data_IF_926894267078
#
_entry.id   IF_926894267078
#
_cell.length_a   1.000
_cell.length_b   1.000
_cell.length_c   1.000
_cell.angle_alpha   90.00
_cell.angle_beta   90.00
_cell.angle_gamma   90.00
#
_symmetry.space_group_name_H-M   'P 1'
#
loop_
_entity.id
_entity.type
_entity.pdbx_description
1 polymer ?
#
# COMPACT_ATOMS: atom_id res chain seq x y z
N UNK A 1 -1.29 4.78 24.56
CA UNK A 1 -0.51 5.07 23.12
C UNK A 1 -1.61 5.95 22.32
N UNK A 2 -0.75 6.72 21.25
CA UNK A 2 -1.48 7.80 20.85
C UNK A 2 -1.32 7.20 19.18
N UNK A 3 -2.24 7.36 18.29
CA UNK A 3 -2.59 7.00 16.27
C UNK A 3 -1.80 8.40 16.36
N UNK A 4 -2.44 9.17 16.50
CA UNK A 4 -1.71 10.37 15.60
C UNK A 4 -1.18 11.58 16.48
N UNK A 5 -0.14 12.26 15.72
CA UNK A 5 0.41 13.27 16.88
C UNK A 5 -0.43 15.14 16.45
N UNK A 6 -1.45 14.99 15.53
CA UNK A 6 -2.67 15.82 15.61
C UNK A 6 -2.97 16.51 17.03
N UNK A 7 -3.54 17.48 17.05
CA UNK A 7 -3.14 18.24 18.86
C UNK A 7 -2.77 17.82 19.69
N UNK A 8 -1.48 17.55 19.60
CA UNK A 8 -0.26 17.07 20.37
C UNK A 8 1.27 17.50 20.03
N UNK A 9 1.13 18.28 18.77
CA UNK A 9 2.08 18.41 18.01
C UNK A 9 3.00 19.82 18.79
N UNK A 10 4.35 19.74 18.63
CA UNK A 10 5.16 21.05 18.25
C UNK A 10 4.70 21.78 17.32
N UNK A 11 5.23 21.74 16.45
CA UNK A 11 4.76 22.31 14.83
C UNK A 11 3.93 21.20 13.47
N UNK A 12 3.89 22.03 12.56
CA UNK A 12 3.18 21.45 11.10
C UNK A 12 4.40 21.40 10.57
N UNK A 13 4.83 20.68 9.78
CA UNK A 13 6.02 20.45 8.67
C UNK A 13 5.14 19.88 7.14
N UNK A 14 5.67 20.57 6.15
CA UNK A 14 5.74 20.01 5.01
C UNK A 14 6.39 19.19 4.72
N UNK A 15 5.90 17.82 4.21
CA UNK A 15 6.35 16.32 4.13
C UNK A 15 6.42 16.04 2.39
N UNK A 16 7.64 15.77 2.01
CA UNK A 16 7.16 15.47 -0.02
C UNK A 16 6.34 13.85 -0.47
N UNK A 17 5.95 13.61 -0.80
CA UNK A 17 4.94 12.45 -1.25
C UNK A 17 5.33 12.54 -3.07
N UNK A 18 5.70 11.12 -3.49
CA UNK A 18 5.68 11.08 -4.86
C UNK A 18 4.38 10.75 -5.65
N UNK A 19 4.23 11.34 -6.53
CA UNK A 19 2.97 11.13 -7.62
C UNK A 19 3.60 10.86 -9.15
N UNK A 20 2.96 9.51 -9.09
CA UNK A 20 2.80 8.91 -10.31
C UNK A 20 1.65 8.98 -11.33
N UNK A 21 0.94 9.32 -10.79
CA UNK A 21 -0.75 9.62 -11.55
C UNK A 21 -0.71 10.49 -12.53
N UNK A 22 0.16 11.50 -12.56
CA UNK A 22 0.07 12.40 -13.88
C UNK A 22 1.24 12.14 -14.91
N UNK A 23 1.87 10.64 -14.76
CA UNK A 23 2.87 10.41 -16.06
C UNK A 23 2.02 10.07 -16.99
N UNK A 24 2.17 10.75 -18.14
CA UNK A 24 1.41 10.02 -19.61
C UNK A 24 1.75 9.18 -20.04
N UNK A 25 0.84 8.26 -20.80
CA UNK A 25 1.30 7.19 -21.21
C UNK A 25 0.06 6.60 -22.35
N UNK A 26 0.30 6.68 -23.31
CA UNK A 26 -0.32 6.50 -24.63
C UNK A 26 -1.72 5.66 -24.20
N UNK A 27 -1.64 4.43 -23.48
CA UNK A 27 -2.63 3.47 -23.64
C UNK A 27 -3.82 3.80 -22.32
N UNK A 28 -3.01 4.49 -21.31
CA UNK A 28 -3.71 4.68 -19.83
C UNK A 28 -4.53 6.02 -19.70
N UNK A 29 -4.97 6.64 -18.90
CA UNK A 29 -5.55 7.68 -18.77
C UNK A 29 -4.68 8.02 -17.00
N UNK A 30 -4.72 9.22 -17.40
CA UNK A 30 -3.46 10.01 -16.57
C UNK A 30 -4.23 11.40 -15.32
N UNK A 31 -3.55 11.98 -14.19
CA UNK A 31 -4.25 12.87 -14.07
C UNK A 31 -3.11 13.97 -13.82
N UNK A 32 -3.00 15.35 -14.21
CA UNK A 32 -2.04 16.09 -14.42
C UNK A 32 -1.96 16.54 -12.64
N UNK A 33 -0.51 16.29 -12.05
CA UNK A 33 0.03 16.94 -10.96
C UNK A 33 1.21 16.89 -10.63
N UNK A 34 1.62 18.05 -9.84
CA UNK A 34 3.09 18.06 -9.04
C UNK A 34 3.43 16.60 -8.94
N UNK A 35 4.78 16.05 -9.29
CA UNK A 35 5.25 15.06 -9.18
C UNK A 35 5.56 14.44 -7.90
N UNK A 36 5.42 15.75 -7.16
CA UNK A 36 6.14 15.85 -5.86
C UNK A 36 4.38 16.59 -4.96
N UNK A 37 4.03 16.26 -4.16
CA UNK A 37 2.97 16.20 -3.34
C UNK A 37 3.42 16.83 -1.87
N UNK A 38 3.76 18.26 -1.52
CA UNK A 38 4.22 18.84 -0.38
C UNK A 38 3.11 18.61 0.82
N UNK A 39 3.06 17.51 1.68
CA UNK A 39 1.59 17.21 2.68
C UNK A 39 2.14 18.26 4.05
N UNK A 40 1.35 18.64 4.79
CA UNK A 40 1.06 19.14 5.94
C UNK A 40 0.61 18.36 6.74
N UNK A 41 2.26 17.96 8.25
CA UNK A 41 1.97 17.37 8.99
C UNK A 41 2.32 17.85 10.40
N UNK A 42 1.81 16.91 11.32
CA UNK A 42 1.26 17.29 12.79
C UNK A 42 3.34 16.35 13.32
N UNK A 43 4.01 17.32 13.28
CA UNK A 43 5.74 16.52 13.96
C UNK A 43 5.66 17.27 15.52
N UNK A 44 6.43 15.87 16.25
CA UNK A 44 6.80 16.29 17.42
C UNK A 44 8.70 16.22 17.40
N UNK A 45 9.30 16.96 17.86
CA UNK A 45 10.79 17.03 18.15
C UNK A 45 11.25 16.46 19.26
N UNK A 46 12.14 15.73 18.98
CA UNK A 46 12.66 14.58 19.77
C UNK A 46 13.83 14.91 19.85
N UNK A 47 14.63 14.83 21.16
CA UNK A 47 16.19 14.76 21.17
C UNK A 47 16.68 13.52 20.80
N UNK A 48 17.83 13.54 19.91
CA UNK A 48 18.38 11.95 19.98
C UNK A 48 19.25 11.85 20.84
N UNK A 49 20.17 10.77 20.81
CA UNK A 49 21.32 10.30 21.74
C UNK A 49 22.50 11.31 21.57
N UNK A 50 22.67 11.74 19.99
CA UNK A 50 23.19 12.36 19.90
C UNK A 50 23.61 13.74 20.42
N UNK A 51 22.39 14.20 20.73
CA UNK A 51 22.13 15.56 21.30
C UNK A 51 21.15 16.11 19.58
N UNK A 52 21.62 15.81 18.87
CA UNK A 52 20.45 16.54 17.81
C UNK A 52 18.91 16.47 18.03
N UNK A 53 18.20 17.22 17.13
CA UNK A 53 16.89 17.28 17.17
C UNK A 53 16.36 16.98 16.20
N UNK A 54 15.44 16.03 16.19
CA UNK A 54 14.82 15.61 14.50
C UNK A 54 13.11 15.53 14.60
N UNK A 55 12.66 16.25 14.01
CA UNK A 55 11.08 15.93 13.73
C UNK A 55 10.61 14.59 13.65
N UNK A 56 9.64 14.24 14.49
CA UNK A 56 9.45 12.64 13.74
C UNK A 56 7.72 13.03 13.61
N UNK A 57 7.66 11.96 12.82
CA UNK A 57 5.78 12.01 12.74
C UNK A 57 5.10 10.48 12.65
N UNK A 58 4.34 10.41 13.00
CA UNK A 58 3.41 8.94 13.21
C UNK A 58 3.20 8.45 11.75
N UNK A 59 3.55 6.95 11.38
CA UNK A 59 2.77 6.26 10.41
C UNK A 59 1.33 6.65 9.97
N UNK A 60 0.58 6.52 11.16
CA UNK A 60 -0.79 6.90 10.52
C UNK A 60 -0.90 8.29 9.90
N UNK A 61 -0.34 9.47 10.43
CA UNK A 61 -0.60 10.76 9.87
C UNK A 61 -0.21 10.98 8.36
N UNK A 62 1.29 10.22 8.61
CA UNK A 62 1.89 9.68 6.44
C UNK A 62 0.75 8.72 6.02
N UNK A 63 -0.07 8.12 6.64
CA UNK A 63 -1.27 7.45 5.79
C UNK A 63 -1.83 8.30 5.07
N UNK A 64 -2.75 9.26 6.14
CA UNK A 64 -3.63 9.74 6.06
C UNK A 64 -3.53 11.13 5.10
N UNK A 65 -2.41 11.99 5.51
CA UNK A 65 -1.54 12.65 4.11
C UNK A 65 -1.59 11.88 2.65
N UNK A 66 -0.41 10.52 2.89
CA UNK A 66 -0.71 10.17 1.84
C UNK A 66 -2.10 9.82 1.02
N UNK A 67 -3.53 9.52 1.62
CA UNK A 67 -4.46 9.75 1.22
C UNK A 67 -5.46 10.92 1.18
N UNK A 68 -4.58 11.98 1.03
CA UNK A 68 -5.08 13.33 1.04
C UNK A 68 -6.21 13.48 1.68
N UNK A 69 -6.65 12.98 2.69
CA UNK A 69 -7.81 13.92 3.61
C UNK A 69 -7.05 15.08 4.39
N UNK A 70 -8.33 16.03 4.16
CA UNK A 70 -8.18 17.53 5.22
C UNK A 70 -8.42 17.30 6.46
N UNK A 71 -7.13 17.52 7.38
CA UNK A 71 -7.18 17.52 8.84
C UNK A 71 -7.41 18.49 9.63
N UNK A 72 -7.49 19.89 8.54
CA UNK A 72 -7.45 21.65 9.40
C UNK A 72 -6.22 21.54 9.74
N UNK A 73 -5.10 21.22 8.46
CA UNK A 73 -3.68 21.55 8.72
C UNK A 73 -3.20 22.96 7.43
N UNK A 74 -4.47 23.22 6.87
CA UNK A 74 -4.65 24.03 5.25
C UNK A 74 -3.60 23.44 4.70
N UNK A 75 -3.40 22.51 4.18
CA UNK A 75 -2.98 21.07 2.62
C UNK A 75 -3.73 21.54 1.96
N UNK A 76 -3.13 22.43 0.85
CA UNK A 76 -3.78 22.58 -0.20
C UNK A 76 -3.65 21.49 -1.11
N UNK A 77 -3.33 20.16 -1.14
CA UNK A 77 -3.25 19.10 -1.79
C UNK A 77 -4.65 18.50 -1.17
N UNK A 78 -4.58 18.31 0.11
CA UNK A 78 -6.22 17.54 0.77
C UNK A 78 -7.36 17.76 0.06
N UNK A 79 -7.48 17.14 -0.05
CA UNK A 79 -9.29 16.80 -0.65
C UNK A 79 -10.45 17.25 0.67
N UNK A 80 -10.97 18.41 0.72
CA UNK A 80 -12.90 19.01 1.37
C UNK A 80 -13.94 17.75 1.45
N UNK A 81 -13.81 17.30 -0.48
CA UNK A 81 -14.88 16.29 -0.88
C UNK A 81 -14.53 15.55 -1.52
N UNK A 82 -15.12 14.16 -1.96
CA UNK A 82 -15.15 13.27 -2.84
C UNK A 82 -15.14 13.58 -4.12
N UNK A 83 -16.14 14.77 -4.74
CA UNK A 83 -15.96 15.37 -6.11
C UNK A 83 -14.36 16.31 -6.05
N UNK A 84 -13.86 16.51 -5.38
CA UNK A 84 -12.60 17.39 -6.05
C UNK A 84 -11.63 16.60 -6.67
N UNK A 85 -11.05 16.57 -7.52
CA UNK A 85 -10.04 15.95 -8.52
C UNK A 85 -8.76 16.28 -7.70
N UNK A 86 -8.13 15.29 -6.33
CA UNK A 86 -7.70 15.25 -5.72
C UNK A 86 -6.82 13.78 -5.46
N UNK A 87 -5.55 13.76 -5.25
CA UNK A 87 -5.01 12.44 -5.85
C UNK A 87 -5.44 11.57 -4.77
N UNK A 88 -6.00 10.61 -5.17
CA UNK A 88 -6.97 9.48 -4.58
C UNK A 88 -7.90 9.74 -3.94
N UNK A 89 -8.87 10.78 -4.52
CA UNK A 89 -10.11 10.75 -4.15
C UNK A 89 -11.09 9.92 -4.95
N UNK A 90 -12.26 9.54 -4.92
CA UNK A 90 -13.04 9.15 -6.06
C UNK A 90 -13.32 9.82 -7.19
N UNK A 91 -13.47 11.11 -7.07
CA UNK A 91 -13.00 11.67 -8.89
C UNK A 91 -12.04 11.53 -9.14
N UNK A 92 -10.53 11.56 -8.72
CA UNK A 92 -9.68 11.35 -9.09
C UNK A 92 -9.22 9.35 -10.12
N UNK A 93 -10.35 8.76 -8.91
CA UNK A 93 -10.22 7.29 -9.52
C UNK A 93 -10.78 7.03 -10.63
N UNK A 94 -11.96 7.63 -10.71
CA UNK A 94 -13.12 7.93 -11.65
C UNK A 94 -12.56 7.78 -13.42
N UNK A 95 -11.14 9.14 -13.49
CA UNK A 95 -10.74 9.84 -14.22
C UNK A 95 -9.17 8.62 -14.57
N UNK A 96 -9.10 8.02 -13.56
CA UNK A 96 -7.52 7.18 -13.88
C UNK A 96 -8.31 5.99 -14.21
N UNK A 97 -9.30 5.48 -14.02
CA UNK A 97 -9.79 3.96 -14.05
C UNK A 97 -10.85 3.83 -15.01
N UNK A 98 -11.90 4.94 -15.19
CA UNK A 98 -13.27 4.75 -15.82
C UNK A 98 -14.04 3.81 -15.10
N UNK A 99 -13.84 4.15 -13.64
CA UNK A 99 -14.95 3.57 -12.81
C UNK A 99 -15.87 5.14 -12.58
N UNK A 100 -16.94 5.04 -12.57
CA UNK A 100 -17.76 6.05 -11.74
C UNK A 100 -17.52 5.92 -10.20
N UNK A 101 -17.71 7.63 -9.85
CA UNK A 101 -17.07 7.62 -8.70
C UNK A 101 -18.24 7.10 -7.27
N UNK A 102 -19.29 7.01 -8.05
CA UNK A 102 -20.75 6.64 -6.99
C UNK A 102 -20.27 5.38 -6.54
N UNK A 103 -19.92 4.53 -7.81
CA UNK A 103 -19.53 3.17 -7.45
C UNK A 103 -18.22 2.82 -6.70
N UNK A 104 -17.25 3.40 -6.54
CA UNK A 104 -16.20 3.20 -5.95
C UNK A 104 -16.60 4.24 -4.26
N UNK A 105 -17.50 4.84 -4.54
CA UNK A 105 -18.24 5.49 -2.81
C UNK A 105 -18.69 4.53 -2.31
N UNK A 106 -19.86 3.93 -3.06
CA UNK A 106 -20.86 2.82 -2.29
C UNK A 106 -20.36 1.88 -2.13
N UNK A 107 -19.28 1.10 -2.72
CA UNK A 107 -18.78 -0.11 -2.66
C UNK A 107 -17.88 -0.19 -1.23
N UNK A 108 -16.88 1.03 -1.39
CA UNK A 108 -16.24 1.12 -0.42
C UNK A 108 -16.75 1.12 1.40
N UNK A 109 -17.85 1.92 1.01
CA UNK A 109 -19.20 2.56 2.12
C UNK A 109 -19.04 0.64 3.06
N UNK A 110 -20.09 0.28 1.85
CA UNK A 110 -20.73 -1.13 1.97
C UNK A 110 -20.01 -2.26 2.31
N UNK A 111 -18.79 -2.26 1.84
CA UNK A 111 -17.70 -2.82 2.46
C UNK A 111 -16.95 -2.43 3.82
N UNK A 112 -16.91 -1.31 4.27
CA UNK A 112 -16.22 -1.06 5.61
C UNK A 112 -17.70 -1.13 6.50
N UNK A 113 -18.64 -1.05 6.19
CA UNK A 113 -20.17 -1.13 6.83
C UNK A 113 -20.00 -2.76 7.50
N UNK A 114 -20.30 -3.57 6.02
CA UNK A 114 -19.84 -4.71 6.67
C UNK A 114 -18.71 -5.47 7.77
N UNK A 115 -17.88 -4.81 7.56
CA UNK A 115 -16.80 -5.36 8.05
C UNK A 115 -16.89 -4.79 9.89
N UNK A 116 -17.06 -3.91 9.80
CA UNK A 116 -17.86 -2.98 11.06
C UNK A 116 -18.88 -3.77 11.95
N UNK A 117 -20.24 -3.80 11.68
CA UNK A 117 -20.79 -4.78 11.81
C UNK A 117 -20.62 -6.08 11.83
N UNK A 118 -19.59 -6.93 11.34
CA UNK A 118 -19.39 -7.90 11.27
C UNK A 118 -17.84 -8.32 12.25
N UNK A 119 -17.37 -7.48 12.56
CA UNK A 119 -16.30 -7.72 12.98
C UNK A 119 -14.49 -7.98 12.35
N UNK A 120 -15.26 -7.59 11.03
CA UNK A 120 -13.54 -7.71 9.96
C UNK A 120 -14.37 -8.83 8.88
N UNK A 121 -15.35 -9.15 9.05
CA UNK A 121 -16.15 -10.17 7.85
C UNK A 121 -16.40 -9.72 6.81
N UNK A 122 -15.08 -9.46 6.58
CA UNK A 122 -15.12 -8.69 4.30
C UNK A 122 -13.87 -8.91 3.75
N UNK A 123 -13.76 -9.93 2.59
CA UNK A 123 -12.83 -10.60 2.24
C UNK A 123 -12.62 -9.82 0.53
N UNK A 124 -11.30 -9.83 0.39
CA UNK A 124 -11.22 -9.50 -0.81
C UNK A 124 -9.75 -10.99 -1.24
N UNK A 125 -10.80 -11.53 -2.79
CA UNK A 125 -10.21 -12.78 -3.07
C UNK A 125 -9.47 -12.16 -4.30
N UNK A 126 -8.32 -12.71 -4.67
CA UNK A 126 -7.76 -12.05 -5.67
C UNK A 126 -6.44 -12.96 -6.66
N UNK A 127 -5.89 -12.32 -7.56
CA UNK A 127 -5.39 -13.74 -8.17
C UNK A 127 -4.37 -12.25 -9.31
N UNK A 128 -3.86 -14.15 -10.73
CA UNK A 128 -2.73 -12.87 -11.29
C UNK A 128 -3.01 -11.64 -12.21
N UNK A 129 -4.77 -11.76 -12.14
CA UNK A 129 -5.14 -10.32 -13.23
C UNK A 129 -4.47 -9.13 -12.40
N UNK A 130 -4.44 -9.02 -11.31
CA UNK A 130 -3.88 -8.09 -10.29
C UNK A 130 -2.24 -7.91 -9.99
N UNK A 131 -1.66 -9.58 -9.64
CA UNK A 131 -0.34 -9.76 -9.49
C UNK A 131 0.11 -9.94 -10.76
N UNK A 132 0.34 -10.20 -12.15
CA UNK A 132 1.31 -9.96 -13.25
C UNK A 132 1.33 -8.87 -13.35
N UNK A 133 0.81 -7.32 -12.92
CA UNK A 133 1.31 -6.47 -13.68
C UNK A 133 3.39 -5.83 -13.12
N UNK A 134 3.72 -5.07 -13.54
CA UNK A 134 5.09 -4.37 -13.41
C UNK A 134 4.84 -3.73 -11.71
N UNK A 135 3.92 -3.33 -11.19
CA UNK A 135 2.81 -2.56 -10.16
C UNK A 135 2.05 -3.46 -9.36
N UNK A 136 2.46 -4.61 -9.65
CA UNK A 136 1.38 -5.49 -8.52
C UNK A 136 1.30 -5.16 -7.43
N UNK A 137 2.77 -4.71 -6.63
CA UNK A 137 2.91 -4.39 -5.32
C UNK A 137 2.13 -2.97 -4.74
N UNK A 138 1.97 -2.33 -5.86
CA UNK A 138 0.62 -1.31 -5.76
C UNK A 138 -0.78 -1.51 -5.72
N UNK A 139 -1.02 -2.66 -5.89
CA UNK A 139 -2.04 -3.17 -6.52
C UNK A 139 -2.48 -4.09 -5.04
N UNK A 140 -1.60 -4.72 -5.16
CA UNK A 140 -2.13 -5.44 -3.46
C UNK A 140 -1.95 -4.69 -2.48
N UNK A 141 -0.89 -3.46 -2.06
CA UNK A 141 -0.79 -2.32 -1.18
C UNK A 141 -2.17 -1.80 -0.62
N UNK A 142 -2.98 -1.22 -2.17
CA UNK A 142 -4.54 -0.71 -1.96
C UNK A 142 -5.01 -1.28 -1.58
N UNK A 143 -5.28 -3.09 -1.60
CA UNK A 143 -6.99 -4.17 -1.01
C UNK A 143 -5.65 -4.37 -0.08
N UNK A 144 -4.65 -4.56 0.54
CA UNK A 144 -4.44 -4.87 1.85
C UNK A 144 -4.68 -3.60 2.62
N UNK A 145 -4.95 -2.55 2.91
CA UNK A 145 -4.69 -1.32 3.46
C UNK A 145 -6.23 -1.39 3.60
N UNK A 146 -7.45 -1.31 2.31
CA UNK A 146 -8.49 -1.42 3.05
C UNK A 146 -8.81 -2.55 3.85
N UNK A 147 -8.16 -4.01 3.63
CA UNK A 147 -8.43 -4.71 4.44
C UNK A 147 -7.96 -4.39 6.24
N UNK A 148 -6.59 -4.19 5.94
CA UNK A 148 -6.22 -3.53 7.35
C UNK A 148 -7.22 -2.15 8.09
N UNK A 149 -7.28 -1.48 7.43
CA UNK A 149 -8.40 -0.47 7.39
C UNK A 149 -9.84 -0.88 8.43
N UNK A 150 -10.26 -1.81 7.56
CA UNK A 150 -11.70 -2.30 8.39
C UNK A 150 -11.31 -3.58 9.19
N UNK A 151 -10.23 -3.59 9.42
CA UNK A 151 -9.67 -4.69 10.73
C UNK A 151 -10.38 -6.28 10.38
N UNK A 152 -9.86 -6.87 8.94
CA UNK A 152 -10.76 -8.20 8.41
C UNK A 152 -9.81 -8.86 8.40
N UNK A 153 -7.99 -8.72 8.77
CA UNK A 153 -7.00 -9.77 8.76
C UNK A 153 -7.12 -10.16 9.84
N UNK A 154 -6.79 -11.30 9.46
CA UNK A 154 -7.00 -12.31 10.95
C UNK A 154 -8.47 -12.84 11.45
N UNK A 155 -9.53 -12.58 11.02
CA UNK A 155 -11.09 -12.84 11.27
C UNK A 155 -11.80 -13.85 10.51
N UNK A 156 -11.89 -14.76 10.73
CA UNK A 156 -13.04 -15.66 10.24
C UNK A 156 -14.18 -15.56 9.33
N UNK A 157 -13.79 -15.49 7.57
CA UNK A 157 -14.62 -14.89 6.78
C UNK A 157 -14.15 -13.27 6.35
N UNK A 158 -13.21 -12.86 6.86
CA UNK A 158 -12.69 -11.96 6.45
C UNK A 158 -10.94 -11.75 5.77
N UNK A 159 -10.60 -10.58 5.28
CA UNK A 159 -9.15 -11.00 4.96
C UNK A 159 -8.34 -10.62 3.35
N UNK A 160 -7.27 -10.91 3.38
CA UNK A 160 -6.97 -11.42 1.63
C UNK A 160 -6.37 -12.63 1.47
N UNK A 161 -7.30 -13.14 0.73
CA UNK A 161 -7.60 -14.45 0.19
C UNK A 161 -6.94 -14.24 -1.25
N UNK A 162 -5.66 -14.31 -1.36
CA UNK A 162 -4.63 -14.61 -2.53
C UNK A 162 -4.23 -15.93 -3.19
N UNK A 163 -4.96 -16.23 -4.49
CA UNK A 163 -5.16 -17.71 -5.38
C UNK A 163 -4.33 -17.84 -6.47
N UNK A 164 -3.23 -18.31 -6.48
CA UNK A 164 -2.47 -18.36 -7.34
C UNK A 164 -2.04 -19.61 -7.97
N UNK A 165 -0.60 -20.07 -8.28
CA UNK A 165 -0.66 -21.93 -8.27
C UNK A 165 -0.53 -22.17 -6.48
N UNK A 166 -0.28 -23.70 -6.61
CA UNK A 166 -0.32 -24.55 -5.30
C UNK A 166 0.95 -24.71 -4.67
N UNK A 167 1.35 -22.98 -3.73
CA UNK A 167 2.18 -22.61 -3.37
C UNK A 167 2.19 -23.53 -1.79
N UNK A 168 1.05 -24.24 -1.49
CA UNK A 168 1.08 -24.07 0.22
C UNK A 168 1.08 -26.15 0.46
N UNK A 169 2.64 -26.45 0.26
CA UNK A 169 2.86 -27.37 1.03
C UNK A 169 2.59 -27.76 2.26
N UNK A 170 1.56 -27.81 2.54
CA UNK A 170 1.45 -28.41 4.51
C UNK A 170 2.44 -28.51 5.30
N UNK A 171 3.26 -30.25 4.47
CA UNK A 171 4.05 -30.72 5.90
C UNK A 171 5.80 -29.92 5.55
N UNK A 172 5.69 -28.81 5.55
CA UNK A 172 6.82 -28.06 5.21
C UNK A 172 8.20 -28.36 5.70
N UNK A 173 8.30 -28.27 7.35
CA UNK A 173 9.10 -28.53 7.97
C UNK A 173 10.01 -30.03 7.58
N UNK A 174 8.80 -31.32 7.57
CA UNK A 174 9.12 -32.43 7.13
C UNK A 174 9.65 -32.94 5.58
N UNK A 175 9.10 -31.75 4.42
CA UNK A 175 9.31 -31.99 3.17
C UNK A 175 10.91 -31.29 3.32
N UNK A 176 10.67 -30.01 3.61
CA UNK A 176 12.07 -29.52 3.44
C UNK A 176 13.68 -30.31 3.50
N UNK A 177 13.99 -30.50 4.77
CA UNK A 177 15.19 -31.47 4.63
C UNK A 177 15.43 -32.59 3.74
N UNK A 178 14.46 -33.40 3.74
CA UNK A 178 14.32 -34.61 2.50
C UNK A 178 14.50 -33.76 1.22
N UNK A 179 13.69 -32.74 0.83
CA UNK A 179 13.93 -32.32 -0.83
C UNK A 179 15.62 -31.92 -0.61
N UNK A 180 16.40 -31.20 0.14
CA UNK A 180 17.66 -30.35 -0.01
C UNK A 180 18.34 -31.00 0.63
N UNK A 181 18.13 -32.25 1.11
CA UNK A 181 19.44 -33.22 1.84
C UNK A 181 19.88 -31.95 3.36
N UNK A 182 19.49 -31.51 3.86
CA UNK A 182 19.90 -30.89 4.84
C UNK A 182 19.86 -31.64 6.21
N UNK A 183 19.41 -33.03 5.80
CA UNK A 183 19.88 -34.33 7.43
C UNK A 183 21.45 -34.77 7.28
N UNK A 184 21.69 -34.40 5.76
CA UNK A 184 23.17 -34.70 5.60
C UNK A 184 24.11 -33.17 5.45
N UNK A 185 23.92 -32.21 4.58
CA UNK A 185 24.50 -30.91 4.91
C UNK A 185 23.50 -29.57 4.68
N UNK A 186 24.55 -28.49 5.19
CA UNK A 186 23.97 -27.07 5.41
C UNK A 186 25.24 -26.64 4.96
N UNK A 187 24.45 -25.38 4.59
CA UNK A 187 22.95 -24.53 3.82
C UNK A 187 22.60 -25.02 2.41
N UNK A 188 21.85 -25.23 1.62
CA UNK A 188 21.56 -25.60 0.02
C UNK A 188 21.88 -24.56 -0.37
N UNK A 189 22.13 -24.71 -1.93
CA UNK A 189 22.00 -23.57 -2.76
C UNK A 189 20.70 -23.47 -3.45
N UNK A 190 19.86 -22.55 -2.96
CA UNK A 190 18.48 -21.88 -3.76
C UNK A 190 18.99 -20.64 -4.41
N UNK A 191 18.54 -20.78 -5.44
CA UNK A 191 18.25 -19.72 -6.27
C UNK A 191 17.50 -18.92 -6.66
N UNK A 192 16.85 -17.79 -6.97
CA UNK A 192 15.81 -17.12 -7.26
C UNK A 192 15.81 -16.45 -8.90
N UNK A 193 14.96 -17.94 -9.34
CA UNK A 193 15.07 -17.92 -11.12
C UNK A 193 15.27 -16.66 -11.64
N UNK A 194 13.72 -15.61 -11.30
CA UNK A 194 13.85 -14.92 -12.34
C UNK A 194 14.84 -13.80 -12.62
N UNK A 195 15.97 -13.54 -11.72
CA UNK A 195 17.82 -13.26 -11.99
C UNK A 195 18.66 -13.86 -12.61
N UNK A 196 18.34 -15.14 -12.48
CA UNK A 196 19.19 -16.39 -12.77
C UNK A 196 19.17 -16.32 -14.15
N UNK A 197 17.62 -16.44 -14.73
CA UNK A 197 17.49 -16.39 -16.42
C UNK A 197 18.11 -15.13 -16.40
N UNK A 198 17.32 -13.98 -16.37
CA UNK A 198 17.69 -12.17 -16.78
C UNK A 198 19.41 -12.29 -16.98
N UNK A 199 19.92 -12.76 -16.15
CA UNK A 199 21.73 -12.62 -15.93
C UNK A 199 22.05 -13.58 -17.20
N UNK A 200 21.67 -14.82 -17.38
CA UNK A 200 21.84 -16.04 -18.24
C UNK A 200 21.37 -15.50 -19.53
N UNK A 201 20.78 -14.99 -19.83
CA UNK A 201 20.42 -14.44 -21.41
C UNK A 201 21.24 -12.76 -21.79
N UNK A 202 21.78 -12.31 -20.98
CA UNK A 202 22.23 -10.98 -21.26
C UNK A 202 24.07 -11.67 -21.89
N UNK A 203 24.04 -11.78 -23.31
CA UNK A 203 25.54 -11.72 -24.03
C UNK A 203 26.24 -11.06 -23.64
N UNK A 204 27.40 -11.36 -22.97
CA UNK A 204 28.75 -10.56 -22.21
C UNK A 204 29.23 -9.44 -23.28
N UNK A 205 28.58 -8.34 -23.09
CA UNK A 205 28.56 -6.96 -24.05
C UNK A 205 29.76 -6.42 -23.43
N UNK A 206 31.79 -7.31 -24.00
CA UNK A 206 32.63 -6.36 -23.93
C UNK A 206 32.50 -5.53 -25.58
#
# INVERSE_FOLDING_TARGET
>A
MSLTLLGQHDAVAGVAFPYFGGIENPHFRSVKHNPVLVRQLPVKNLTLADGSTCPVVSVYDLVLANYGLDRGLEDENSAKDYAEIKPYTPAWGEQITGVPRQYIETIAREFADTAHKTHGRSMIILGAGVNHWYHMDMNYRGMINMLIFCGCVGQSGGGWAHYVGQEKLRPQTGWLPLAFALDWNRPPRQMNSTSFFLQSFQPMAL
#
